data_IF_831854477008
#
_entry.id   IF_831854477008
#
_cell.length_a   1.000
_cell.length_b   1.000
_cell.length_c   1.000
_cell.angle_alpha   90.00
_cell.angle_beta   90.00
_cell.angle_gamma   90.00
#
_symmetry.space_group_name_H-M   'P 1'
#
loop_
_entity.id
_entity.type
_entity.pdbx_description
1 polymer ?
#
# COMPACT_ATOMS: atom_id res chain seq x y z
N UNK A 1 7.50 -12.19 -20.56
CA UNK A 1 8.91 -13.57 -21.53
C UNK A 1 10.16 -13.56 -21.17
N UNK A 2 10.77 -14.20 -20.06
CA UNK A 2 12.36 -14.28 -19.93
C UNK A 2 12.52 -13.78 -18.78
N UNK A 3 11.19 -13.11 -17.61
CA UNK A 3 11.43 -13.55 -16.27
C UNK A 3 11.84 -14.89 -15.60
N UNK A 4 12.61 -14.76 -14.65
CA UNK A 4 12.98 -15.78 -14.03
C UNK A 4 11.97 -16.27 -12.80
N UNK A 5 11.63 -17.65 -12.56
CA UNK A 5 11.05 -17.78 -11.41
C UNK A 5 11.97 -18.83 -10.84
N UNK A 6 11.98 -19.18 -9.29
CA UNK A 6 12.48 -20.75 -8.59
C UNK A 6 11.79 -21.19 -7.88
N UNK A 7 12.56 -23.01 -8.52
CA UNK A 7 11.56 -23.74 -8.10
C UNK A 7 12.02 -24.31 -6.76
N UNK A 8 11.25 -25.38 -6.06
CA UNK A 8 11.50 -25.29 -4.74
C UNK A 8 13.30 -26.44 -4.10
N UNK A 9 13.96 -26.84 -5.26
CA UNK A 9 15.42 -26.92 -5.32
C UNK A 9 15.75 -25.52 -5.65
N UNK A 10 15.93 -24.27 -5.93
CA UNK A 10 16.58 -23.43 -6.03
C UNK A 10 16.96 -22.98 -7.60
N UNK A 11 16.18 -24.01 -8.18
CA UNK A 11 16.66 -23.72 -9.58
C UNK A 11 15.96 -22.57 -10.32
N UNK A 12 16.13 -21.93 -11.39
CA UNK A 12 15.70 -21.02 -12.03
C UNK A 12 15.08 -21.92 -13.31
N UNK A 13 13.52 -21.14 -13.47
CA UNK A 13 12.44 -21.89 -14.51
C UNK A 13 12.48 -20.06 -15.15
N UNK A 14 12.61 -20.34 -16.40
CA UNK A 14 12.24 -19.12 -17.17
C UNK A 14 10.71 -19.26 -18.03
N UNK A 15 10.03 -18.12 -17.88
CA UNK A 15 8.84 -17.50 -18.32
C UNK A 15 9.08 -17.65 -19.61
N UNK A 16 8.50 -18.62 -20.65
CA UNK A 16 9.00 -18.70 -21.92
C UNK A 16 7.22 -18.23 -22.20
N UNK A 17 5.85 -17.99 -22.03
CA UNK A 17 4.97 -17.89 -22.45
C UNK A 17 3.89 -17.04 -21.19
N UNK A 18 3.64 -16.16 -21.94
CA UNK A 18 2.41 -15.70 -20.77
C UNK A 18 0.77 -15.15 -22.25
N UNK A 19 -0.36 -16.20 -21.58
CA UNK A 19 -1.21 -15.72 -22.70
C UNK A 19 -2.25 -15.18 -21.57
N UNK A 20 -3.13 -14.55 -22.16
CA UNK A 20 -4.42 -13.49 -21.06
C UNK A 20 -5.69 -14.41 -21.67
N UNK A 21 -5.97 -15.30 -20.99
CA UNK A 21 -7.54 -16.10 -21.31
C UNK A 21 -8.29 -15.10 -21.09
N UNK A 22 -9.38 -14.81 -21.83
CA UNK A 22 -10.83 -14.07 -21.43
C UNK A 22 -12.43 -15.28 -21.82
N UNK A 23 -12.80 -14.92 -20.48
CA UNK A 23 -14.00 -15.69 -20.47
C UNK A 23 -15.19 -14.97 -20.73
N UNK A 24 -15.56 -15.61 -21.26
CA UNK A 24 -16.81 -15.01 -22.32
C UNK A 24 -18.37 -15.37 -21.24
N UNK A 25 -18.25 -14.51 -20.55
CA UNK A 25 -19.64 -14.56 -19.53
C UNK A 25 -19.40 -15.83 -18.70
N UNK A 26 -18.89 -16.12 -18.33
CA UNK A 26 -18.14 -17.12 -16.94
C UNK A 26 -17.48 -16.43 -16.32
N UNK A 27 -17.62 -16.71 -14.90
CA UNK A 27 -16.48 -16.40 -13.84
C UNK A 27 -16.23 -17.28 -13.15
N UNK A 28 -14.97 -17.57 -13.38
CA UNK A 28 -14.02 -18.62 -12.22
C UNK A 28 -13.51 -18.21 -11.09
N UNK A 29 -13.86 -19.23 -10.10
CA UNK A 29 -13.44 -18.75 -9.00
C UNK A 29 -12.24 -19.11 -8.80
N UNK A 30 -11.51 -18.05 -8.39
CA UNK A 30 -9.72 -18.18 -8.51
C UNK A 30 -9.69 -17.96 -6.58
N UNK A 31 -8.86 -18.65 -6.39
CA UNK A 31 -8.68 -19.20 -4.35
C UNK A 31 -7.16 -18.24 -4.56
N UNK A 32 -7.38 -17.85 -3.20
CA UNK A 32 -5.96 -17.04 -2.74
C UNK A 32 -5.53 -17.81 -1.07
N UNK A 33 -4.50 -18.20 -1.15
CA UNK A 33 -3.55 -19.04 0.44
C UNK A 33 -3.23 -17.99 0.71
N UNK A 34 -3.95 -17.93 1.79
CA UNK A 34 -2.79 -17.11 2.77
C UNK A 34 -2.57 -18.36 3.46
N UNK A 35 -0.73 -17.99 3.76
CA UNK A 35 0.27 -19.03 4.14
C UNK A 35 0.77 -17.64 5.59
N UNK A 36 0.27 -18.09 6.77
CA UNK A 36 1.18 -17.74 7.98
C UNK A 36 2.01 -17.64 7.95
N UNK A 37 2.75 -16.12 8.37
CA UNK A 37 4.22 -15.34 8.82
C UNK A 37 5.01 -15.64 7.45
N UNK A 38 4.81 -16.81 6.28
CA UNK A 38 6.19 -16.18 5.32
C UNK A 38 5.09 -15.61 4.46
N UNK A 39 4.05 -15.54 3.58
CA UNK A 39 2.96 -15.88 2.80
C UNK A 39 4.11 -15.93 1.49
N UNK A 40 4.71 -17.19 1.22
CA UNK A 40 5.04 -18.07 0.05
C UNK A 40 4.77 -19.04 0.50
N UNK A 41 4.72 -20.08 -1.22
CA UNK A 41 4.06 -21.08 -1.18
C UNK A 41 4.50 -21.53 -2.47
N UNK A 42 4.07 -22.67 -3.18
CA UNK A 42 4.94 -23.11 -4.35
C UNK A 42 3.93 -23.59 -4.91
N UNK A 43 3.37 -23.31 -6.40
CA UNK A 43 2.53 -23.44 -7.84
C UNK A 43 2.69 -24.49 -8.57
N UNK A 44 1.69 -25.25 -8.82
CA UNK A 44 1.66 -26.11 -10.59
C UNK A 44 2.70 -27.23 -9.81
N UNK A 45 2.64 -28.31 -11.00
CA UNK A 45 3.76 -29.33 -11.52
C UNK A 45 5.40 -28.99 -11.26
N UNK A 46 5.79 -27.79 -11.77
CA UNK A 46 7.17 -27.55 -11.46
C UNK A 46 7.36 -26.66 -10.33
N UNK A 47 6.38 -26.82 -9.03
CA UNK A 47 6.93 -25.67 -8.15
C UNK A 47 7.48 -24.84 -7.66
N UNK A 48 6.82 -23.64 -8.87
CA UNK A 48 7.44 -23.05 -8.75
C UNK A 48 6.85 -21.38 -7.34
N UNK A 49 7.72 -21.36 -6.64
CA UNK A 49 7.73 -20.37 -5.86
C UNK A 49 6.78 -18.95 -5.86
N UNK A 50 5.87 -19.27 -5.15
CA UNK A 50 5.20 -17.99 -5.49
C UNK A 50 4.67 -16.99 -4.13
N UNK A 51 5.51 -15.72 -4.25
CA UNK A 51 5.01 -15.16 -2.98
C UNK A 51 3.57 -13.93 -2.91
N UNK A 52 2.75 -14.33 -1.96
CA UNK A 52 1.50 -14.01 -1.57
C UNK A 52 1.77 -12.36 -0.89
N UNK A 53 2.29 -11.29 -1.55
CA UNK A 53 1.99 -9.76 -1.28
C UNK A 53 0.47 -9.87 -0.32
N UNK A 54 -0.18 -9.61 0.26
CA UNK A 54 -0.68 -9.50 1.38
C UNK A 54 -0.78 -7.64 1.27
N UNK A 55 -1.19 -7.34 0.06
CA UNK A 55 -1.05 -5.74 0.34
C UNK A 55 -2.29 -4.78 0.89
N UNK A 56 -3.25 -5.79 1.77
CA UNK A 56 -4.09 -5.27 2.63
C UNK A 56 -3.63 -5.04 4.21
N UNK A 57 -2.52 -5.87 4.18
CA UNK A 57 -2.24 -5.54 5.93
C UNK A 57 -0.97 -5.71 6.47
N UNK A 58 0.01 -4.40 5.62
CA UNK A 58 1.04 -4.07 6.14
C UNK A 58 0.94 -3.28 7.55
N UNK A 59 0.54 -3.77 8.64
CA UNK A 59 0.54 -3.37 10.03
C UNK A 59 1.78 -2.88 10.20
N UNK A 60 2.12 -1.58 10.91
CA UNK A 60 3.82 -1.29 11.28
C UNK A 60 3.96 -1.66 12.65
N UNK A 61 4.64 -2.91 12.29
CA UNK A 61 5.47 -3.61 13.26
C UNK A 61 6.71 -3.24 13.82
N UNK A 62 7.39 -2.63 13.42
CA UNK A 62 8.36 -1.97 13.58
C UNK A 62 8.44 -0.58 14.41
N UNK A 63 8.93 -0.61 15.47
CA UNK A 63 9.31 0.83 16.24
C UNK A 63 7.84 0.67 16.87
N UNK A 64 7.13 0.22 16.87
CA UNK A 64 5.85 0.04 17.64
C UNK A 64 6.04 0.16 19.29
N UNK A 65 5.46 0.89 20.12
CA UNK A 65 5.84 0.90 21.28
C UNK A 65 4.37 0.41 22.54
N UNK A 66 3.42 0.79 21.34
CA UNK A 66 2.19 0.49 22.06
C UNK A 66 1.19 0.29 20.78
N UNK A 67 0.56 -0.52 21.34
CA UNK A 67 -0.99 -1.15 20.78
C UNK A 67 -2.15 -1.55 21.11
N UNK A 68 -2.97 -0.76 20.62
CA UNK A 68 -4.98 -0.80 21.21
C UNK A 68 -5.37 -1.31 20.16
N UNK A 69 -5.86 -2.68 20.28
CA UNK A 69 -7.48 -3.31 19.73
C UNK A 69 -8.24 -2.10 20.03
N UNK A 70 -9.63 -1.92 19.07
CA UNK A 70 -10.59 -1.23 19.66
C UNK A 70 -12.05 -1.84 19.16
N UNK A 71 -12.89 -1.65 19.81
CA UNK A 71 -14.17 -1.99 19.62
C UNK A 71 -14.91 -2.22 18.71
N UNK A 72 -14.35 -1.62 17.60
CA UNK A 72 -15.10 -1.31 16.53
C UNK A 72 -14.05 -2.05 15.32
N UNK A 73 -13.37 -3.00 15.96
CA UNK A 73 -12.60 -3.77 15.15
C UNK A 73 -11.23 -3.30 14.59
N UNK A 74 -10.85 -1.73 14.38
CA UNK A 74 -9.88 -1.04 14.02
C UNK A 74 -8.47 -1.35 15.45
N UNK A 75 -6.99 -1.42 15.09
CA UNK A 75 -5.61 -0.86 16.00
C UNK A 75 -5.22 0.26 15.86
N UNK A 76 -4.90 0.71 16.59
CA UNK A 76 -4.46 1.87 17.14
C UNK A 76 -2.51 1.73 17.23
N UNK A 77 -1.97 1.92 16.58
CA UNK A 77 -0.70 1.93 16.71
C UNK A 77 0.08 3.10 17.29
N UNK A 78 1.07 3.21 18.00
CA UNK A 78 1.59 4.41 18.56
C UNK A 78 2.89 3.95 18.57
N UNK A 79 4.31 4.81 17.73
CA UNK A 79 5.41 5.16 17.39
C UNK A 79 6.47 6.06 18.20
N UNK A 80 7.69 6.22 18.17
CA UNK A 80 8.33 7.29 18.63
C UNK A 80 9.00 8.04 17.19
N UNK A 81 8.82 9.23 16.68
CA UNK A 81 8.94 9.95 15.91
C UNK A 81 8.99 11.30 16.03
N UNK A 82 10.84 11.95 16.12
CA UNK A 82 11.40 12.61 16.27
C UNK A 82 11.14 13.23 17.98
N UNK A 83 11.29 12.16 18.66
CA UNK A 83 11.00 12.09 20.21
C UNK A 83 9.67 12.48 21.03
N UNK A 84 8.53 12.50 19.76
CA UNK A 84 7.20 12.61 20.17
C UNK A 84 6.69 11.30 20.12
N UNK A 85 5.38 10.98 21.12
CA UNK A 85 4.82 9.47 20.35
C UNK A 85 3.61 10.56 19.43
N UNK A 86 3.19 9.33 18.64
CA UNK A 86 2.38 9.27 17.54
C UNK A 86 1.76 8.39 17.04
N UNK A 87 0.54 8.30 16.78
CA UNK A 87 -0.74 7.27 16.91
C UNK A 87 -1.43 7.52 15.58
N UNK A 88 -1.38 6.17 15.03
CA UNK A 88 -2.29 6.21 14.00
C UNK A 88 -3.24 4.95 14.04
N UNK A 89 -4.09 5.15 13.59
CA UNK A 89 -5.54 3.84 14.06
C UNK A 89 -5.57 3.50 12.43
N UNK A 90 -5.38 2.00 12.43
CA UNK A 90 -5.56 1.21 11.09
C UNK A 90 -7.37 0.38 10.94
N UNK A 91 -7.45 0.49 10.22
CA UNK A 91 -8.87 -0.01 9.76
C UNK A 91 -9.00 -1.34 10.17
N UNK A 92 -10.10 -2.47 10.36
CA UNK A 92 -10.24 -3.45 10.60
C UNK A 92 -10.03 -4.25 9.05
N UNK A 93 -9.69 -3.44 7.82
CA UNK A 93 -9.45 -3.67 6.32
C UNK A 93 -8.11 -3.72 6.56
N UNK A 94 -7.34 -2.70 7.41
CA UNK A 94 -5.71 -2.66 7.92
C UNK A 94 -5.29 -1.25 7.27
N UNK A 95 -6.37 -0.21 6.86
CA UNK A 95 -5.85 0.95 6.46
C UNK A 95 -5.63 1.66 7.02
N UNK A 96 -4.48 3.33 6.73
CA UNK A 96 -4.35 3.71 7.97
C UNK A 96 -5.20 4.87 7.60
N UNK A 97 -5.68 5.71 9.37
CA UNK A 97 -6.02 7.05 9.18
C UNK A 97 -4.92 7.82 9.33
N UNK A 98 -4.52 8.77 8.73
CA UNK A 98 -3.51 9.76 8.38
C UNK A 98 -3.97 11.29 8.81
N UNK A 99 -5.68 10.94 8.83
CA UNK A 99 -5.97 12.90 8.27
C UNK A 99 -6.11 13.20 9.74
N UNK A 100 -5.35 12.84 11.12
CA UNK A 100 -4.72 14.05 12.08
C UNK A 100 -3.24 14.58 11.85
N UNK A 101 -2.98 13.83 10.49
CA UNK A 101 -1.50 14.65 10.38
C UNK A 101 -1.57 15.29 8.99
N UNK A 102 -2.80 15.25 8.17
CA UNK A 102 -2.79 16.27 7.40
C UNK A 102 -2.18 17.81 7.51
N UNK A 103 -1.95 17.95 6.27
CA UNK A 103 -1.19 19.89 5.80
C UNK A 103 -2.88 20.51 6.58
N UNK A 104 -2.26 21.75 7.69
CA UNK A 104 -3.89 22.19 7.85
C UNK A 104 -3.81 23.60 6.60
N UNK A 105 -3.03 23.62 6.28
CA UNK A 105 -3.44 24.97 5.39
C UNK A 105 -3.86 24.95 3.90
N UNK A 106 -4.25 23.55 3.48
CA UNK A 106 -4.49 23.03 2.52
C UNK A 106 -5.63 22.26 2.29
N UNK A 107 -6.56 21.91 1.13
CA UNK A 107 -7.63 21.21 1.17
C UNK A 107 -7.45 20.03 1.43
N UNK A 108 -7.49 19.24 2.25
CA UNK A 108 -7.45 17.42 2.15
C UNK A 108 -9.14 17.32 2.58
N UNK A 109 -8.68 15.71 1.66
CA UNK A 109 -8.49 15.16 0.97
C UNK A 109 -8.71 16.24 -0.52
N UNK A 110 -8.00 15.79 -1.78
CA UNK A 110 -8.26 16.62 -2.93
C UNK A 110 -8.56 15.09 -3.55
N UNK A 111 -9.76 15.60 -4.43
CA UNK A 111 -9.75 14.19 -5.71
C UNK A 111 -9.54 14.26 -7.25
N UNK A 112 -8.49 12.94 -7.56
CA UNK A 112 -7.96 12.91 -8.96
C UNK A 112 -8.31 11.57 -9.76
N UNK A 113 -7.86 11.69 -10.94
CA UNK A 113 -7.22 10.42 -11.76
C UNK A 113 -6.42 9.55 -11.39
N UNK A 114 -6.57 9.28 -10.58
CA UNK A 114 -5.59 8.00 -9.78
C UNK A 114 -5.13 7.13 -10.61
N UNK A 115 -4.18 6.75 -11.09
CA UNK A 115 -3.14 6.56 -11.94
C UNK A 115 -2.55 4.91 -11.15
N UNK A 116 -1.98 5.07 -10.19
CA UNK A 116 -0.61 4.14 -9.16
C UNK A 116 0.36 5.13 -9.50
N UNK A 117 0.89 6.04 -10.51
CA UNK A 117 2.16 6.31 -10.65
C UNK A 117 1.93 7.81 -9.30
N UNK A 118 3.16 7.50 -8.91
CA UNK A 118 3.70 8.61 -8.40
C UNK A 118 3.77 9.98 -8.74
N UNK A 119 4.33 10.08 -9.78
CA UNK A 119 4.89 11.61 -10.37
C UNK A 119 3.42 12.28 -11.29
N UNK A 120 2.69 11.42 -11.99
CA UNK A 120 1.12 12.11 -12.06
C UNK A 120 0.20 12.05 -11.49
N UNK A 121 -0.09 11.35 -10.03
CA UNK A 121 -0.71 11.45 -9.09
C UNK A 121 -0.48 12.71 -8.06
N UNK A 122 0.82 13.02 -7.85
CA UNK A 122 1.15 14.15 -7.04
C UNK A 122 0.94 15.31 -8.02
N UNK A 123 1.48 15.27 -9.24
CA UNK A 123 1.14 16.59 -9.94
C UNK A 123 -0.27 17.14 -9.88
N UNK A 124 -1.13 16.26 -10.24
CA UNK A 124 -2.20 16.23 -10.36
C UNK A 124 -3.17 16.94 -9.14
N UNK A 125 -2.69 16.32 -7.63
CA UNK A 125 -2.82 16.66 -6.36
C UNK A 125 -2.60 18.33 -6.33
N UNK A 126 -1.26 18.19 -6.54
CA UNK A 126 -0.61 19.53 -6.30
C UNK A 126 -1.58 20.48 -6.71
N UNK A 127 -1.61 20.31 -8.55
CA UNK A 127 -2.70 21.33 -9.21
C UNK A 127 -3.99 21.57 -8.11
N UNK A 128 -4.80 20.47 -7.98
CA UNK A 128 -5.92 20.44 -6.95
C UNK A 128 -5.86 21.79 -5.98
N UNK A 129 -4.62 21.80 -5.54
CA UNK A 129 -4.32 22.73 -4.07
C UNK A 129 -3.20 24.00 -4.64
N UNK A 130 -3.41 24.08 -5.81
CA UNK A 130 -2.82 25.49 -6.66
C UNK A 130 -1.31 25.49 -6.74
N UNK A 131 -0.98 24.51 -6.30
CA UNK A 131 0.63 24.00 -6.63
C UNK A 131 1.25 23.68 -7.73
N UNK A 132 2.33 24.05 -8.30
CA UNK A 132 2.92 23.39 -9.70
C UNK A 132 3.43 21.84 -9.60
N UNK A 133 3.91 21.16 -10.90
CA UNK A 133 4.75 20.18 -10.90
C UNK A 133 4.31 19.06 -9.67
N UNK A 134 5.40 17.88 -9.62
CA UNK A 134 4.89 16.57 -9.02
C UNK A 134 5.73 16.57 -7.63
N UNK A 135 6.44 17.76 -7.11
CA UNK A 135 6.88 17.98 -5.70
C UNK A 135 6.01 18.14 -4.32
N UNK A 136 5.65 17.70 -4.20
CA UNK A 136 4.96 17.98 -2.43
C UNK A 136 5.43 18.98 -1.66
N UNK A 137 4.74 20.01 -0.77
CA UNK A 137 4.95 21.05 -0.06
C UNK A 137 6.36 20.27 1.06
N UNK A 138 7.00 20.71 1.82
CA UNK A 138 8.73 20.50 2.50
C UNK A 138 7.77 19.79 3.52
N UNK A 139 8.23 18.93 3.72
CA UNK A 139 7.97 17.95 5.01
C UNK A 139 6.84 17.33 5.20
N UNK A 140 6.36 17.39 3.99
CA UNK A 140 5.07 16.34 3.45
C UNK A 140 5.07 15.81 2.36
N UNK A 141 4.07 14.89 2.10
CA UNK A 141 3.93 14.03 0.90
C UNK A 141 2.41 14.12 0.41
N UNK A 142 2.02 13.09 -0.48
CA UNK A 142 0.80 12.65 -0.96
C UNK A 142 0.93 10.84 -0.84
N UNK A 143 -0.23 11.22 0.45
CA UNK A 143 -0.35 9.37 0.57
C UNK A 143 -1.70 9.16 -0.62
N UNK A 144 -1.78 8.33 -1.33
CA UNK A 144 -3.04 7.58 -1.69
C UNK A 144 -3.76 6.96 -0.87
N UNK A 145 -5.55 7.59 -0.99
CA UNK A 145 -6.32 6.72 -0.25
C UNK A 145 -6.90 5.46 -0.81
N UNK A 146 -7.50 4.32 -0.22
CA UNK A 146 -8.17 3.43 -0.11
C UNK A 146 -9.21 3.50 -1.52
N UNK A 147 -9.88 4.55 -1.38
CA UNK A 147 -11.30 5.05 -2.15
C UNK A 147 -10.96 4.65 -3.50
N UNK A 148 -9.37 5.01 -4.03
CA UNK A 148 -8.95 5.16 -5.60
C UNK A 148 -8.97 6.25 -6.22
N UNK A 149 -9.01 7.23 -5.70
CA UNK A 149 -9.51 8.75 -6.36
C UNK A 149 -9.16 9.26 -5.69
N UNK A 150 -8.58 9.79 -4.05
CA UNK A 150 -8.84 10.70 -3.54
C UNK A 150 -7.14 10.64 -3.29
N UNK A 151 -6.38 11.46 -2.87
CA UNK A 151 -5.03 12.03 -2.10
C UNK A 151 -5.06 12.83 -1.19
N UNK A 152 -4.28 12.52 -0.03
CA UNK A 152 -4.87 13.10 1.78
C UNK A 152 -2.71 13.82 1.27
N UNK A 153 -2.41 14.86 1.75
CA UNK A 153 -1.33 15.75 1.89
C UNK A 153 -0.96 15.58 3.65
N UNK A 154 -0.05 14.40 3.88
CA UNK A 154 0.28 14.28 4.90
C UNK A 154 1.59 14.15 5.57
N UNK A 155 1.80 14.67 7.07
CA UNK A 155 3.37 15.00 7.36
C UNK A 155 4.56 13.72 6.89
N UNK A 156 5.09 13.71 5.93
CA UNK A 156 6.01 12.64 5.78
C UNK A 156 6.96 11.79 6.66
N UNK A 157 7.03 12.31 7.37
CA UNK A 157 7.70 11.51 8.79
C UNK A 157 7.03 10.40 9.58
N UNK A 158 5.46 10.94 9.44
CA UNK A 158 5.13 9.54 9.91
C UNK A 158 4.11 9.13 8.96
N UNK A 159 4.58 9.43 7.81
CA UNK A 159 3.83 8.27 6.75
C UNK A 159 5.05 7.28 5.78
N UNK A 160 6.15 8.38 5.78
CA UNK A 160 7.43 7.34 5.31
C UNK A 160 7.70 6.34 6.27
N UNK A 161 7.86 5.09 6.06
CA UNK A 161 8.43 4.32 7.04
C UNK A 161 10.03 4.40 7.04
N UNK A 162 10.31 4.35 5.99
CA UNK A 162 12.16 4.59 6.00
C UNK A 162 12.50 5.95 6.99
N UNK A 163 11.67 6.99 7.28
CA UNK A 163 11.84 7.51 8.44
C UNK A 163 11.38 7.40 9.90
N UNK A 164 11.15 6.29 10.03
CA UNK A 164 10.39 5.94 11.08
C UNK A 164 8.75 6.06 11.33
N UNK A 165 8.27 6.51 10.63
CA UNK A 165 6.67 6.21 10.07
C UNK A 165 5.99 4.86 10.20
N UNK A 166 4.93 5.08 9.60
CA UNK A 166 4.08 3.75 9.54
C UNK A 166 3.91 3.22 7.98
N UNK A 167 3.94 1.84 8.26
CA UNK A 167 4.17 0.74 7.46
C UNK A 167 2.60 0.60 7.24
N UNK A 168 2.55 0.88 5.42
CA UNK A 168 1.03 0.62 5.28
C UNK A 168 0.71 0.48 3.65
N UNK A 169 -0.14 -0.37 3.08
CA UNK A 169 -0.76 0.05 1.57
C UNK A 169 -1.23 0.96 1.46
N UNK A 170 -1.21 1.45 0.61
CA UNK A 170 -1.84 2.55 -0.10
C UNK A 170 -2.40 2.35 -1.14
N UNK A 171 -3.96 3.28 -1.24
CA UNK A 171 -4.68 2.96 -2.75
C UNK A 171 -4.04 2.71 -3.89
N UNK A 172 -2.82 3.59 -4.22
CA UNK A 172 -1.92 3.30 -5.42
C UNK A 172 -1.67 1.57 -5.82
N UNK A 173 -1.95 1.02 -4.94
CA UNK A 173 -1.62 -0.59 -5.31
C UNK A 173 -2.74 -1.00 -4.90
N UNK A 174 -4.27 -0.86 -5.43
CA UNK A 174 -5.29 -1.26 -5.60
C UNK A 174 -5.67 -0.65 -6.83
N UNK A 175 -5.16 0.74 -7.34
CA UNK A 175 -5.15 0.73 -9.02
C UNK A 175 -4.20 -0.06 -9.89
N UNK A 176 -3.16 -0.94 -9.23
CA UNK A 176 -2.55 -1.18 -10.20
C UNK A 176 -2.64 -3.15 -10.47
N UNK A 177 -3.50 -3.32 -9.57
CA UNK A 177 -3.85 -4.47 -9.49
C UNK A 177 -5.45 -4.80 -9.54
N UNK A 178 -6.08 -3.49 -10.37
CA UNK A 178 -7.30 -3.58 -11.43
C UNK A 178 -6.97 -4.12 -12.59
#
# INVERSE_FOLDING_TARGET
IGAELVDNNGKTICVEQIYRETLDNESEKVYNFKVDEFHTYYVGSCCVLVHNADYANRTPKQGVIKEVKNKDGSTTYTKKIGGKEVSVTYSKEGYPDFSPYAHPDHPNPVKINMTGNNASDFAQANKAIGLSGSKPPKGYTWHHMEDGKSMLLVRRDVHDCTLGGFAHTGGASIIKNK
#
